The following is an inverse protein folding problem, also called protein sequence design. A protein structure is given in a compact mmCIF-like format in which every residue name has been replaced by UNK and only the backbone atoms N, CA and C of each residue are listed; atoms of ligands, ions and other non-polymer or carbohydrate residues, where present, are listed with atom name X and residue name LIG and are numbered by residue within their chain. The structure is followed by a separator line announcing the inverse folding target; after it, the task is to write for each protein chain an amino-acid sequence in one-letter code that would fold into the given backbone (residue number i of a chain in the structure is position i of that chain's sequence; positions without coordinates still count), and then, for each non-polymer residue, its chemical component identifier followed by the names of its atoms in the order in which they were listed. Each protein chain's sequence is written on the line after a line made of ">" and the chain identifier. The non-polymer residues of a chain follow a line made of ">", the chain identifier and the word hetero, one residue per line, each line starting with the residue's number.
data_IF_395856021984
#
_entry.id   IF_395856021984
#
_cell.length_a   1.000
_cell.length_b   1.000
_cell.length_c   1.000
_cell.angle_alpha   90.00
_cell.angle_beta   90.00
_cell.angle_gamma   90.00
#
_symmetry.space_group_name_H-M   'P 1'
#
loop_
_entity.id
_entity.type
_entity.pdbx_description
1 polymer ?
#
# COMPACT_ATOMS: atom_id res chain seq x y z
N UNK A 1 -43.50 -41.02 -7.26
CA UNK A 1 -42.13 -40.31 -6.09
C UNK A 1 -42.14 -38.80 -5.78
N UNK A 2 -42.78 -37.71 -6.64
CA UNK A 2 -42.59 -36.34 -6.42
C UNK A 2 -43.85 -36.00 -5.29
N UNK A 3 -45.34 -36.96 -5.39
CA UNK A 3 -46.53 -36.53 -4.69
C UNK A 3 -46.61 -36.86 -2.93
N UNK A 4 -45.53 -37.41 -3.08
CA UNK A 4 -45.22 -38.05 -1.64
C UNK A 4 -44.76 -36.82 -0.32
N UNK A 5 -45.38 -36.71 0.85
CA UNK A 5 -44.79 -35.45 1.25
C UNK A 5 -43.38 -35.20 1.72
N UNK A 6 -42.62 -36.64 1.30
CA UNK A 6 -40.56 -36.72 1.09
C UNK A 6 -40.50 -35.75 0.04
N UNK A 7 -41.02 -36.51 -0.52
CA UNK A 7 -40.65 -35.79 -2.47
C UNK A 7 -41.31 -34.15 -2.54
N UNK A 8 -42.11 -33.93 -2.15
CA UNK A 8 -42.53 -32.40 -1.73
C UNK A 8 -41.41 -31.22 -1.14
N UNK A 9 -40.93 -31.91 0.30
CA UNK A 9 -40.23 -31.74 1.04
C UNK A 9 -38.77 -31.32 0.68
N UNK A 10 -38.72 -32.46 0.00
CA UNK A 10 -37.42 -32.18 -0.64
C UNK A 10 -37.07 -31.26 -1.87
N UNK A 11 -37.88 -31.12 -2.72
CA UNK A 11 -38.17 -30.28 -3.84
C UNK A 11 -38.23 -28.81 -3.06
N UNK A 12 -39.17 -28.39 -2.17
CA UNK A 12 -38.96 -27.08 -1.65
C UNK A 12 -37.66 -26.69 -0.66
N UNK A 13 -36.93 -28.29 -0.14
CA UNK A 13 -35.95 -28.02 0.32
C UNK A 13 -34.81 -27.22 -0.82
N UNK A 14 -34.83 -28.21 -1.66
CA UNK A 14 -34.04 -27.68 -2.77
C UNK A 14 -34.15 -26.61 -3.34
N UNK A 15 -35.63 -26.09 -3.73
CA UNK A 15 -35.80 -24.73 -3.89
C UNK A 15 -35.41 -23.24 -3.08
N UNK A 16 -35.64 -23.80 -1.89
CA UNK A 16 -35.29 -22.74 -1.12
C UNK A 16 -33.89 -22.33 -0.78
N UNK A 17 -33.17 -23.75 -0.80
CA UNK A 17 -31.60 -23.90 -1.06
C UNK A 17 -31.43 -22.68 -2.13
N UNK A 18 -31.24 -23.31 -3.22
CA UNK A 18 -31.08 -22.51 -4.48
C UNK A 18 -31.05 -20.99 -4.35
N UNK A 19 -32.54 -20.96 -4.18
CA UNK A 19 -32.57 -19.48 -3.84
C UNK A 19 -32.32 -18.64 -2.71
N UNK A 20 -31.81 -18.81 -1.55
CA UNK A 20 -31.19 -18.97 -0.58
C UNK A 20 -29.37 -18.26 -1.05
N UNK A 21 -29.03 -19.39 -1.96
CA UNK A 21 -27.74 -19.32 -2.79
C UNK A 21 -27.60 -17.89 -3.49
N UNK A 22 -28.26 -18.08 -4.81
CA UNK A 22 -28.33 -17.07 -5.51
C UNK A 22 -28.71 -15.85 -4.91
N UNK A 23 -30.06 -15.55 -3.92
CA UNK A 23 -30.30 -14.48 -3.13
C UNK A 23 -29.10 -13.98 -2.52
N UNK A 24 -28.22 -14.83 -1.53
CA UNK A 24 -26.91 -14.82 -1.19
C UNK A 24 -25.71 -13.57 -1.92
N UNK A 25 -25.97 -14.06 -3.32
CA UNK A 25 -24.78 -13.76 -4.21
C UNK A 25 -25.22 -12.44 -5.00
N UNK A 26 -26.53 -12.44 -5.63
CA UNK A 26 -26.92 -11.04 -5.88
C UNK A 26 -27.22 -10.49 -5.08
N UNK A 27 -27.84 -10.23 -4.40
CA UNK A 27 -28.03 -9.19 -3.23
C UNK A 27 -26.45 -8.17 -2.80
N UNK A 28 -25.68 -8.76 -2.58
CA UNK A 28 -24.54 -8.01 -2.54
C UNK A 28 -23.93 -7.80 -3.44
N UNK A 29 -23.94 -8.33 -5.11
CA UNK A 29 -24.00 -8.02 -6.06
C UNK A 29 -23.97 -6.98 -6.42
N UNK A 30 -25.77 -6.88 -6.43
CA UNK A 30 -26.59 -5.33 -7.22
C UNK A 30 -26.18 -4.05 -5.95
N UNK A 31 -26.01 -4.17 -4.53
CA UNK A 31 -25.84 -3.38 -3.53
C UNK A 31 -24.42 -2.56 -3.58
N UNK A 32 -23.28 -3.57 -4.46
CA UNK A 32 -21.80 -3.09 -4.44
C UNK A 32 -21.55 -2.44 -5.80
N UNK A 33 -22.22 -2.77 -7.00
CA UNK A 33 -22.41 -2.73 -8.42
C UNK A 33 -21.67 -1.48 -8.79
N UNK A 34 -21.54 -0.39 -7.97
CA UNK A 34 -21.49 1.23 -8.34
C UNK A 34 -20.08 1.42 -7.31
N UNK A 35 -19.53 0.35 -6.99
CA UNK A 35 -18.18 0.42 -5.66
C UNK A 35 -17.47 -0.03 -6.23
N UNK A 36 -16.94 -0.10 -7.70
CA UNK A 36 -15.99 -1.30 -7.85
C UNK A 36 -14.52 -0.94 -7.46
N UNK A 37 -13.77 -2.38 -7.27
CA UNK A 37 -12.52 -2.06 -6.72
C UNK A 37 -11.26 -1.17 -7.54
N UNK A 38 -10.65 -0.69 -6.94
CA UNK A 38 -9.86 0.65 -7.24
C UNK A 38 -8.40 -0.70 -7.73
N UNK A 39 -7.96 -0.42 -8.64
CA UNK A 39 -7.16 -0.94 -9.45
C UNK A 39 -5.47 -0.02 -8.79
N UNK A 40 -4.47 -0.82 -8.82
CA UNK A 40 -3.14 -0.01 -8.21
C UNK A 40 -3.37 1.26 -8.71
N UNK A 41 -2.95 1.91 -10.12
CA UNK A 41 -2.70 3.09 -11.03
C UNK A 41 -3.80 4.05 -10.63
N UNK A 42 -5.14 3.61 -10.20
CA UNK A 42 -6.11 4.86 -9.14
C UNK A 42 -6.11 4.98 -8.08
N UNK A 43 -4.90 4.63 -7.57
CA UNK A 43 -4.80 4.63 -5.61
C UNK A 43 -3.74 5.28 -5.88
N UNK A 44 -2.79 5.35 -7.12
CA UNK A 44 -1.76 6.41 -6.86
C UNK A 44 -2.40 8.03 -6.96
N UNK A 45 -1.79 8.73 -5.71
CA UNK A 45 -2.38 10.01 -5.74
C UNK A 45 -0.76 11.19 -5.67
N UNK A 46 -1.51 12.47 -5.50
CA UNK A 46 0.15 13.45 -5.36
C UNK A 46 0.97 12.91 -4.03
N UNK A 47 0.15 12.88 -3.31
CA UNK A 47 1.08 12.59 -1.67
C UNK A 47 2.24 11.45 -2.22
N UNK A 48 1.75 10.41 -2.95
CA UNK A 48 2.49 8.83 -2.78
C UNK A 48 3.45 9.52 -4.02
N UNK A 49 3.04 10.00 -4.92
CA UNK A 49 3.99 10.47 -6.09
C UNK A 49 5.28 11.31 -5.74
N UNK A 50 4.80 12.40 -4.95
CA UNK A 50 5.86 13.34 -4.50
C UNK A 50 6.71 12.37 -3.75
N UNK A 51 6.76 10.81 -3.08
CA UNK A 51 7.47 10.33 -1.91
C UNK A 51 8.45 9.59 -3.07
N UNK A 52 7.56 9.19 -4.23
CA UNK A 52 8.10 8.18 -5.00
C UNK A 52 9.47 9.09 -5.95
N UNK A 53 8.81 10.41 -6.22
CA UNK A 53 9.87 10.76 -6.86
C UNK A 53 11.15 11.47 -5.99
N UNK A 54 10.74 11.95 -4.68
CA UNK A 54 11.90 11.60 -3.60
C UNK A 54 12.59 10.74 -3.47
N UNK A 55 12.19 9.56 -3.72
CA UNK A 55 13.04 8.26 -4.16
C UNK A 55 14.26 8.38 -5.24
N UNK A 56 13.83 8.72 -6.64
CA UNK A 56 14.51 8.90 -7.75
C UNK A 56 15.78 10.37 -7.57
N UNK A 57 15.22 11.14 -6.81
CA UNK A 57 16.32 12.25 -6.54
C UNK A 57 17.70 11.64 -5.47
N UNK A 58 17.04 11.17 -4.43
CA UNK A 58 17.40 10.03 -3.06
C UNK A 58 18.39 9.27 -3.61
N UNK A 59 17.96 8.40 -4.42
CA UNK A 59 18.70 7.10 -4.67
C UNK A 59 18.77 7.15 -6.07
N UNK A 60 19.52 7.91 -6.99
CA UNK A 60 19.52 8.21 -8.77
C UNK A 60 19.39 6.84 -9.61
N UNK A 61 20.84 6.41 -8.79
CA UNK A 61 21.21 4.90 -9.77
C UNK A 61 20.69 3.84 -9.29
N UNK A 62 20.41 3.48 -7.68
CA UNK A 62 19.09 2.49 -7.78
C UNK A 62 17.82 2.74 -8.44
N UNK A 63 17.48 4.13 -8.30
CA UNK A 63 16.08 4.20 -9.13
C UNK A 63 16.06 3.84 -10.80
N UNK A 64 17.01 4.65 -11.10
CA UNK A 64 17.34 4.15 -12.90
C UNK A 64 17.39 2.67 -12.75
N UNK A 65 17.92 2.19 -12.03
CA UNK A 65 18.67 0.48 -12.29
C UNK A 65 16.92 -0.44 -12.28
N UNK A 66 16.30 0.36 -11.39
CA UNK A 66 15.08 -0.62 -10.99
C UNK A 66 13.47 0.17 -12.05
N UNK A 67 13.40 1.15 -12.19
CA UNK A 67 12.69 1.93 -13.17
C UNK A 67 12.90 2.41 -14.54
N UNK A 68 14.21 2.50 -14.99
CA UNK A 68 14.48 3.31 -15.83
C UNK A 68 14.87 4.77 -15.44
N UNK A 69 14.91 5.39 -16.71
CA UNK A 69 14.67 6.98 -16.76
C UNK A 69 13.53 7.45 -17.54
N UNK A 70 13.02 8.45 -17.17
CA UNK A 70 11.41 9.17 -17.41
C UNK A 70 11.72 9.58 -18.98
N UNK A 71 10.46 9.67 -19.83
CA UNK A 71 10.56 10.69 -21.06
C UNK A 71 11.21 11.62 -20.68
N UNK A 72 11.64 12.71 -22.05
CA UNK A 72 12.21 14.04 -21.54
C UNK A 72 10.49 15.02 -21.88
N UNK A 73 9.82 14.43 -21.79
CA UNK A 73 8.19 15.24 -22.54
C UNK A 73 7.58 15.57 -20.71
N UNK A 74 6.81 16.44 -20.47
CA UNK A 74 6.91 16.20 -19.14
C UNK A 74 5.48 15.68 -18.95
N UNK A 75 4.77 15.46 -20.07
CA UNK A 75 3.08 14.95 -19.89
C UNK A 75 3.64 13.02 -20.13
N UNK A 76 4.43 12.99 -21.02
CA UNK A 76 4.48 11.62 -20.34
C UNK A 76 5.87 11.03 -19.83
N UNK A 77 6.15 12.25 -19.03
CA UNK A 77 6.67 11.86 -18.05
C UNK A 77 6.22 11.77 -16.14
N UNK A 78 4.97 12.12 -16.70
CA UNK A 78 4.34 12.31 -15.40
C UNK A 78 3.14 11.00 -15.82
N UNK A 79 2.87 10.93 -16.74
CA UNK A 79 2.08 9.20 -17.11
C UNK A 79 3.07 8.16 -16.93
N UNK A 80 4.36 8.03 -17.06
CA UNK A 80 5.47 7.46 -16.76
C UNK A 80 5.64 6.93 -15.21
N UNK A 81 5.71 7.89 -14.78
CA UNK A 81 6.06 8.02 -13.15
C UNK A 81 4.59 7.59 -12.39
N UNK A 82 3.54 7.79 -12.57
CA UNK A 82 1.90 7.14 -12.75
C UNK A 82 2.24 5.99 -12.32
N UNK A 83 2.65 5.35 -13.54
CA UNK A 83 3.02 3.81 -13.92
C UNK A 83 3.59 2.91 -13.16
N UNK A 84 4.79 3.85 -12.96
CA UNK A 84 6.10 3.26 -12.58
C UNK A 84 5.82 3.03 -10.67
N UNK A 85 5.12 4.27 -10.60
CA UNK A 85 4.95 4.54 -8.83
C UNK A 85 3.17 2.91 -8.73
N UNK A 86 2.62 2.83 -10.04
CA UNK A 86 1.91 1.77 -9.55
C UNK A 86 2.31 0.21 -9.19
N UNK A 87 3.34 0.41 -10.16
CA UNK A 87 3.88 -1.07 -10.52
C UNK A 87 5.04 -1.24 -9.45
N UNK A 88 5.93 -0.22 -9.02
CA UNK A 88 6.41 -0.29 -7.23
C UNK A 88 5.86 -0.72 -6.16
N UNK A 89 3.91 0.03 -6.35
CA UNK A 89 3.37 -0.13 -5.22
C UNK A 89 2.32 -2.23 -4.84
N UNK A 90 2.35 -2.57 -6.26
CA UNK A 90 2.47 -3.56 -6.13
C UNK A 90 3.87 -4.87 -5.91
N UNK A 91 5.01 -4.32 -6.25
CA UNK A 91 5.99 -5.27 -5.81
C UNK A 91 6.16 -4.64 -4.06
N UNK A 92 6.14 -4.04 -3.64
CA UNK A 92 6.42 -3.08 -2.68
C UNK A 92 5.34 -4.17 -1.52
N UNK A 93 4.20 -4.08 -1.81
CA UNK A 93 3.16 -5.23 -1.33
C UNK A 93 2.93 -6.44 -1.24
N UNK A 94 4.02 -6.81 -2.36
CA UNK A 94 4.37 -8.55 -2.19
C UNK A 94 5.43 -8.57 -0.81
N UNK A 95 6.33 -7.75 -1.58
CA UNK A 95 7.55 -7.55 -0.63
C UNK A 95 7.61 -7.31 0.97
N UNK A 96 6.40 -6.31 1.47
CA UNK A 96 6.07 -6.33 2.82
C UNK A 96 5.22 -7.87 3.53
N UNK A 97 4.84 -8.48 2.29
CA UNK A 97 3.95 -9.93 2.77
C UNK A 97 4.99 -10.78 2.64
N UNK A 98 5.63 -10.96 2.02
CA UNK A 98 7.15 -12.15 1.74
C UNK A 98 7.78 -11.99 3.31
N UNK A 99 8.22 -10.67 3.40
CA UNK A 99 8.76 -10.25 4.77
C UNK A 99 8.19 -10.41 6.17
N UNK A 100 7.23 -10.55 6.09
CA UNK A 100 6.16 -10.93 7.43
C UNK A 100 5.65 -9.54 8.17
N UNK A 101 5.78 -8.55 7.38
CA UNK A 101 5.72 -7.13 8.15
C UNK A 101 4.85 -6.87 8.78
N UNK A 102 3.55 -7.49 8.27
CA UNK A 102 2.32 -7.46 8.50
C UNK A 102 1.63 -8.30 9.87
N UNK A 103 2.87 -9.25 10.40
CA UNK A 103 2.74 -9.98 11.86
C UNK A 103 3.13 -9.15 13.06
N UNK A 104 3.50 -8.21 12.76
CA UNK A 104 4.51 -7.09 13.63
C UNK A 104 4.00 -5.91 13.75
N UNK A 105 3.43 -5.69 12.40
CA UNK A 105 2.34 -3.96 12.08
C UNK A 105 1.10 -4.48 11.74
N UNK A 106 0.10 -3.78 12.27
CA UNK A 106 -1.02 -3.41 11.77
C UNK A 106 -1.19 -2.18 10.83
N UNK A 107 -2.14 -2.80 10.00
CA UNK A 107 -2.44 -1.26 9.24
C UNK A 107 -4.10 -1.15 9.40
N UNK A 108 -4.76 -0.75 10.33
CA UNK A 108 -6.23 -0.76 10.86
C UNK A 108 -5.80 0.11 12.39
N UNK A 109 -6.36 1.48 12.43
CA UNK A 109 -6.51 2.64 13.24
C UNK A 109 -7.87 2.07 14.30
N UNK A 110 -7.93 1.59 15.66
CA UNK A 110 -9.22 1.43 15.86
C UNK A 110 -10.16 2.34 16.43
N UNK A 111 -11.27 3.02 16.66
CA UNK A 111 -12.38 4.26 17.31
C UNK A 111 -12.25 3.92 18.47
N UNK A 112 -11.15 3.38 19.11
CA UNK A 112 -11.36 3.07 20.49
C UNK A 112 -10.00 3.32 21.21
N UNK A 113 -9.70 3.52 22.45
CA UNK A 113 -8.45 3.37 23.43
C UNK A 113 -7.67 4.57 22.56
N UNK A 114 -8.63 5.93 22.21
CA UNK A 114 -7.70 6.92 21.76
C UNK A 114 -5.90 6.12 20.84
N UNK A 115 -6.32 5.45 20.16
CA UNK A 115 -5.71 5.56 18.79
C UNK A 115 -5.05 6.55 17.91
N UNK A 116 -6.30 7.55 17.72
CA UNK A 116 -6.57 8.20 17.00
C UNK A 116 -5.55 9.34 17.41
N UNK A 117 -4.94 9.65 18.36
CA UNK A 117 -3.82 10.03 19.09
C UNK A 117 -2.54 10.00 19.13
N UNK A 118 -2.51 8.70 18.88
CA UNK A 118 -1.07 7.98 18.67
C UNK A 118 -1.20 7.63 16.79
N UNK A 119 -1.75 7.09 16.07
CA UNK A 119 -1.52 6.33 15.40
C UNK A 119 -1.54 7.56 13.71
N UNK A 120 -2.83 8.26 14.30
CA UNK A 120 -3.75 9.15 13.63
C UNK A 120 -5.34 8.91 13.02
N UNK A 121 -6.08 9.51 12.18
CA UNK A 121 -7.00 9.33 11.80
C UNK A 121 -7.92 8.11 11.33
N UNK A 122 -8.71 7.71 12.27
CA UNK A 122 -9.38 6.45 12.51
C UNK A 122 -9.34 5.96 11.39
N UNK A 123 -9.38 4.65 10.73
CA UNK A 123 -9.71 3.73 9.49
C UNK A 123 -10.69 3.59 9.27
N UNK A 124 -11.03 3.87 7.83
CA UNK A 124 -12.39 3.67 7.47
C UNK A 124 -12.62 3.07 5.96
N UNK A 125 -13.62 2.49 6.26
CA UNK A 125 -13.87 0.66 4.74
C UNK A 125 -13.24 1.45 3.31
N UNK A 126 -14.01 2.05 3.11
CA UNK A 126 -13.30 2.97 2.16
C UNK A 126 -11.59 3.00 1.43
N UNK A 127 -11.36 2.61 2.52
CA UNK A 127 -9.58 3.21 2.50
C UNK A 127 -8.70 1.63 2.05
N UNK A 128 -9.61 0.77 1.82
CA UNK A 128 -9.75 -0.77 1.80
C UNK A 128 -10.23 -1.14 0.53
N UNK A 129 -10.87 -0.45 -0.36
CA UNK A 129 -11.31 -0.84 -1.13
C UNK A 129 -10.27 -0.58 -2.91
N UNK A 130 -9.44 -1.34 -2.34
CA UNK A 130 -8.45 -1.42 -3.79
C UNK A 130 -7.65 -2.58 -3.63
N UNK A 131 -7.11 -2.77 -5.16
CA UNK A 131 -6.16 -4.16 -5.31
C UNK A 131 -5.05 -4.33 -4.19
N UNK A 132 -4.47 -3.43 -3.92
CA UNK A 132 -3.19 -3.72 -2.41
C UNK A 132 -4.10 -4.23 -1.43
N UNK A 133 -5.07 -3.78 -1.07
CA UNK A 133 -5.76 -3.90 0.04
C UNK A 133 -6.49 -5.97 0.04
N UNK A 134 -5.94 -6.86 -1.07
CA UNK A 134 -6.59 -8.05 -0.98
C UNK A 134 -5.43 -9.08 -1.06
N UNK A 135 -5.29 -9.82 0.06
CA UNK A 135 -6.42 -9.79 1.07
C UNK A 135 -5.97 -8.42 2.11
N UNK A 136 -6.41 -8.28 2.97
CA UNK A 136 -6.61 -7.13 3.59
C UNK A 136 -5.24 -7.23 4.90
N UNK A 137 -4.53 -6.31 5.30
CA UNK A 137 -3.48 -6.27 6.42
C UNK A 137 -3.89 -5.47 7.61
N UNK A 138 -4.79 -5.61 7.89
CA UNK A 138 -5.13 -5.19 9.53
C UNK A 138 -4.93 -5.83 10.39
N UNK A 139 -3.95 -6.65 10.21
CA UNK A 139 -3.12 -7.31 11.39
C UNK A 139 -3.55 -7.30 13.05
N UNK A 140 -3.42 -8.57 13.54
CA UNK A 140 -3.65 -9.41 14.55
C UNK A 140 -3.21 -8.96 15.85
N UNK A 141 -1.96 -8.92 15.83
CA UNK A 141 -0.83 -8.07 16.39
C UNK A 141 -0.06 -7.09 16.44
N UNK A 142 0.22 -5.84 17.73
CA UNK A 142 1.26 -5.13 17.28
C UNK A 142 2.27 -4.75 17.89
N UNK A 143 3.73 -5.42 17.27
CA UNK A 143 4.87 -5.80 18.07
C UNK A 143 5.45 -4.06 17.80
N UNK A 144 5.55 -3.59 16.76
CA UNK A 144 6.01 -2.20 16.04
C UNK A 144 4.72 -1.44 16.19
N UNK A 145 5.18 -0.20 16.19
CA UNK A 145 3.89 0.88 15.53
C UNK A 145 2.81 0.10 14.46
N UNK A 146 1.29 0.66 14.44
CA UNK A 146 0.78 0.78 13.47
C UNK A 146 0.94 1.43 12.18
N UNK A 147 0.98 0.95 10.78
CA UNK A 147 1.35 2.09 9.71
C UNK A 147 0.25 2.56 9.03
N UNK A 148 -0.78 2.30 9.48
CA UNK A 148 -1.75 2.93 8.46
C UNK A 148 -1.73 4.56 7.76
N UNK A 149 -0.82 4.80 8.65
CA UNK A 149 -0.60 6.38 8.74
C UNK A 149 0.22 6.78 8.45
N UNK A 150 1.60 5.71 8.21
CA UNK A 150 3.00 6.39 8.07
C UNK A 150 3.27 7.25 6.71
N UNK A 151 2.86 7.18 5.99
CA UNK A 151 3.10 7.70 5.07
C UNK A 151 3.35 9.28 5.11
N UNK A 152 3.89 9.87 4.73
CA UNK A 152 4.87 11.18 4.44
C UNK A 152 5.58 11.42 6.62
N UNK A 153 5.08 10.46 7.02
CA UNK A 153 5.36 10.18 8.50
C UNK A 153 6.81 10.77 8.90
N UNK A 154 7.95 9.87 7.97
CA UNK A 154 9.32 9.46 8.24
C UNK A 154 9.99 9.85 6.97
N UNK A 155 10.64 10.31 6.44
CA UNK A 155 11.21 10.58 5.22
C UNK A 155 11.74 8.89 4.99
N UNK A 156 12.47 9.58 3.09
CA UNK A 156 12.82 8.12 2.54
C UNK A 156 14.25 7.78 2.83
N UNK A 157 14.67 8.42 3.68
CA UNK A 157 16.14 8.06 4.25
C UNK A 157 16.14 7.88 5.62
N UNK A 158 15.20 7.72 6.41
CA UNK A 158 14.78 7.40 7.32
C UNK A 158 14.47 5.94 7.45
N UNK A 159 13.41 6.18 6.01
CA UNK A 159 13.04 4.28 6.40
C UNK A 159 13.89 3.15 5.69
N UNK A 160 14.64 3.53 4.52
CA UNK A 160 16.08 3.22 4.46
C UNK A 160 17.04 2.69 5.45
N UNK A 161 17.82 3.82 6.14
CA UNK A 161 18.12 3.46 7.23
C UNK A 161 17.51 2.18 8.48
N UNK A 162 16.26 2.52 8.78
CA UNK A 162 15.81 1.87 9.13
C UNK A 162 15.47 0.51 9.10
N UNK A 163 15.24 -0.12 7.77
CA UNK A 163 14.75 -1.19 7.22
C UNK A 163 16.35 -2.26 7.11
N UNK A 164 17.36 -1.10 6.97
CA UNK A 164 18.71 -2.01 7.16
C UNK A 164 19.14 -2.47 8.34
N UNK A 165 18.90 -1.34 9.12
CA UNK A 165 19.28 -1.56 10.81
C UNK A 165 18.73 -0.71 11.34
N UNK A 166 17.18 -1.19 11.78
CA UNK A 166 16.46 -0.74 12.78
C UNK A 166 16.91 -0.01 13.96
N UNK A 167 17.79 -0.33 14.56
CA UNK A 167 18.81 -0.02 16.31
C UNK A 167 19.36 0.82 15.90
N UNK A 168 19.53 1.63 15.17
CA UNK A 168 20.61 2.81 14.70
C UNK A 168 19.44 4.09 14.73
N UNK A 169 18.12 3.68 14.61
CA UNK A 169 17.14 5.13 14.83
C UNK A 169 15.84 4.61 15.31
N UNK A 170 15.91 3.53 16.21
CA UNK A 170 15.30 3.05 17.10
C UNK A 170 15.48 2.39 18.47
N UNK A 171 16.43 2.99 19.50
CA UNK A 171 17.37 1.88 20.29
C UNK A 171 16.06 0.65 20.62
N UNK A 172 17.06 -0.34 20.72
CA UNK A 172 16.62 -1.26 21.68
C UNK A 172 14.87 -1.87 20.38
N UNK A 173 15.17 -1.29 18.93
CA UNK A 173 13.83 -2.00 18.22
C UNK A 173 13.69 -3.49 18.23
N UNK A 174 12.89 -4.17 18.44
CA UNK A 174 13.02 -5.68 18.07
C UNK A 174 12.68 -5.77 17.03
N UNK A 175 12.40 -5.07 15.98
CA UNK A 175 12.63 -5.37 14.45
C UNK A 175 13.39 -6.17 14.10
N UNK A 176 13.43 -7.04 13.20
CA UNK A 176 14.94 -7.83 12.13
C UNK A 176 15.08 -6.70 11.78
N UNK A 177 16.51 -6.72 10.44
CA UNK A 177 17.18 -6.14 9.81
C UNK A 177 16.83 -6.66 8.12
N UNK A 178 16.93 -6.36 7.62
CA UNK A 178 16.61 -6.01 5.74
C UNK A 178 17.77 -6.04 5.01
N UNK A 179 18.72 -6.26 5.57
CA UNK A 179 19.71 -5.33 4.45
C UNK A 179 20.02 -6.35 2.83
N UNK A 180 19.17 -7.36 2.89
CA UNK A 180 18.76 -8.19 1.52
C UNK A 180 17.75 -7.04 0.29
N UNK A 181 17.36 -5.89 1.08
CA UNK A 181 16.77 -5.32 0.11
C UNK A 181 17.76 -3.84 -0.19
N UNK A 182 18.68 -4.22 -0.05
CA UNK A 182 19.53 -3.06 -0.42
C UNK A 182 21.58 -4.05 -0.87
N UNK A 183 21.99 -3.04 -1.93
CA UNK A 183 22.90 -3.76 -2.40
C UNK A 183 24.42 -3.16 -1.38
N UNK A 184 24.04 -3.80 -0.06
CA UNK A 184 25.51 -3.55 0.66
C UNK A 184 25.32 -2.27 1.46
N UNK A 185 24.63 -0.81 0.99
CA UNK A 185 24.78 0.00 1.90
C UNK A 185 22.97 0.94 2.08
N UNK A 186 22.85 1.42 3.26
CA UNK A 186 21.34 1.33 3.40
C UNK A 186 20.97 2.90 2.62
N UNK A 187 21.85 3.63 1.87
CA UNK A 187 21.87 4.77 0.78
C UNK A 187 21.47 4.10 -0.67
N UNK A 188 21.76 2.77 -0.71
CA UNK A 188 21.58 1.69 -2.07
C UNK A 188 20.40 0.62 -2.18
N UNK A 189 19.39 0.96 -2.07
CA UNK A 189 18.25 0.27 -1.75
C UNK A 189 18.12 -0.52 -3.52
N UNK A 190 17.71 -1.80 -3.26
CA UNK A 190 17.50 -2.40 -4.40
C UNK A 190 15.88 -2.37 -4.77
N UNK A 191 15.64 -3.12 -6.04
CA UNK A 191 14.23 -2.90 -6.60
C UNK A 191 13.24 -3.24 -5.14
N UNK A 192 13.70 -3.84 -4.73
CA UNK A 192 12.76 -4.30 -3.44
C UNK A 192 12.27 -3.75 -2.79
N UNK A 193 13.82 -3.07 -2.30
CA UNK A 193 13.87 -2.15 -0.93
C UNK A 193 13.06 -0.73 -1.44
N UNK A 194 12.89 0.10 -2.82
CA UNK A 194 12.78 1.23 -3.27
C UNK A 194 10.97 1.04 -3.28
N UNK A 195 10.62 -0.05 -4.07
CA UNK A 195 9.19 -0.48 -3.65
C UNK A 195 9.06 -0.67 -2.32
N UNK A 196 9.18 -1.35 -1.28
CA UNK A 196 8.90 -1.64 0.02
C UNK A 196 9.40 -0.20 0.76
N UNK A 197 9.39 1.09 0.39
CA UNK A 197 9.59 2.40 0.84
C UNK A 197 8.35 2.94 0.20
N UNK A 198 8.17 2.83 -0.93
CA UNK A 198 6.68 3.17 -2.18
C UNK A 198 5.55 2.97 -1.04
N UNK A 199 5.81 1.30 -1.23
CA UNK A 199 4.55 0.99 -0.62
C UNK A 199 3.63 1.42 1.01
N UNK A 200 5.33 1.56 1.68
CA UNK A 200 4.75 2.13 3.04
C UNK A 200 4.54 3.57 3.02
N UNK A 201 5.12 4.79 2.85
CA UNK A 201 4.76 5.99 1.76
C UNK A 201 3.63 6.21 1.33
N UNK A 202 2.67 5.00 0.59
CA UNK A 202 1.19 4.94 0.23
C UNK A 202 0.30 5.17 1.32
N UNK A 203 1.04 4.53 2.88
CA UNK A 203 0.08 4.14 3.69
C UNK A 203 -0.71 5.40 4.29
N UNK A 204 -2.00 5.88 4.21
CA UNK A 204 -2.33 6.87 4.88
C UNK A 204 -2.48 8.14 3.58
N UNK A 205 -1.70 8.05 2.46
CA UNK A 205 -1.47 9.06 1.62
C UNK A 205 -2.72 9.63 1.05
N UNK A 206 -4.24 8.73 0.91
CA UNK A 206 -5.13 9.58 0.48
C UNK A 206 -5.72 10.59 1.82
N UNK A 207 -5.30 10.86 2.79
CA UNK A 207 -5.56 11.56 3.70
C UNK A 207 -5.41 12.76 3.40
N UNK A 208 -5.97 14.26 3.32
CA UNK A 208 -5.44 15.52 2.86
C UNK A 208 -4.78 16.03 4.24
N UNK A 209 -5.21 15.80 5.11
CA UNK A 209 -4.32 16.71 6.27
C UNK A 209 -3.55 15.78 7.65
N UNK A 210 -2.84 14.33 6.97
CA UNK A 210 -2.66 14.16 8.17
C UNK A 210 -0.99 12.93 7.67
N UNK A 211 0.22 13.52 8.26
CA UNK A 211 0.87 13.91 8.97
C UNK A 211 0.71 15.68 8.84
N UNK A 212 -0.26 16.36 7.67
CA UNK A 212 -0.02 17.00 6.88
C UNK A 212 0.42 16.77 5.74
N UNK A 213 0.15 16.59 4.57
CA UNK A 213 0.43 16.63 3.41
C UNK A 213 0.66 18.20 2.47
N UNK A 214 1.23 18.50 2.30
CA UNK A 214 2.24 19.78 1.33
C UNK A 214 1.20 19.45 -0.09
N UNK A 215 0.27 20.20 -0.52
CA UNK A 215 -0.09 20.35 -1.77
C UNK A 215 1.23 19.82 -3.09
N UNK A 216 0.90 18.33 -3.37
CA UNK A 216 1.51 17.79 -4.49
C UNK A 216 2.37 19.28 -5.82
N UNK A 217 3.28 19.36 -5.38
CA UNK A 217 3.97 20.09 -6.67
C UNK A 217 4.88 19.38 -7.27
N UNK A 218 5.07 18.98 -8.75
CA UNK A 218 6.03 18.38 -9.19
C UNK A 218 7.38 18.61 -9.44
N UNK A 219 7.94 17.77 -8.46
CA UNK A 219 9.67 18.31 -8.20
C UNK A 219 10.33 18.88 -9.35
N UNK A 220 10.99 20.24 -9.65
CA UNK A 220 11.65 19.75 -11.30
C UNK A 220 12.80 18.90 -11.53
N UNK A 221 12.69 18.21 -12.39
CA UNK A 221 13.56 17.26 -12.69
C UNK A 221 14.82 18.16 -12.86
N UNK A 222 16.04 17.94 -12.29
CA UNK A 222 17.09 19.01 -12.65
C UNK A 222 17.65 18.17 -14.21
N UNK A 223 17.96 19.32 -14.74
CA UNK A 223 18.10 18.16 -16.21
C UNK A 223 19.60 17.99 -15.76
N UNK A 224 20.06 16.52 -15.86
CA UNK A 224 21.79 16.14 -15.75
C UNK A 224 22.55 17.08 -16.92
N UNK A 225 23.48 17.81 -16.24
CA UNK A 225 24.25 18.27 -16.52
C UNK A 225 25.22 17.46 -17.82
N UNK A 226 24.79 17.54 -18.89
CA UNK A 226 25.90 16.66 -19.87
C UNK A 226 27.21 17.10 -19.47
N UNK A 227 27.72 15.93 -19.31
CA UNK A 227 29.40 15.68 -18.96
C UNK A 227 29.78 16.61 -20.06
N UNK A 228 30.30 17.36 -20.39
CA UNK A 228 31.47 17.89 -20.80
C UNK A 228 32.87 17.28 -21.03
#
# INVERSE_FOLDING_TARGET
>A
MFEKKSGILLIAGVGFFAFAFLSNAVVPILMYRHLPEKTVLQVVNGNVRYQFEDLAQRFPEAFKQAYGEPPTDPHAAGEWYNEKCAEALELGRKVYVGEGCWHCHSQFVRPVSNEDRRWGPVSKSWEYQNRLQRPVMFGTRRVGPDLSREGGRRSNDWHAVHFYQPDMLSPKSPMPRYPWLFDGAPDQPNARGLALMTYVQWLGSWLESYPYYEDYAPTPIKAVAAAE
#
